data_IF_849068782496
#
_entry.id   IF_849068782496
#
_cell.length_a   1.000
_cell.length_b   1.000
_cell.length_c   1.000
_cell.angle_alpha   90.00
_cell.angle_beta   90.00
_cell.angle_gamma   90.00
#
_symmetry.space_group_name_H-M   'P 1'
#
loop_
_entity.id
_entity.type
_entity.pdbx_description
1 polymer ?
#
# COMPACT_ATOMS: atom_id res chain seq x y z
N UNK A 1 -51.02 -44.15 -80.95
CA UNK A 1 -51.61 -43.40 -79.30
C UNK A 1 -49.99 -43.34 -78.19
N UNK A 2 -49.29 -44.49 -78.19
CA UNK A 2 -47.80 -44.49 -77.53
C UNK A 2 -47.13 -43.40 -77.54
N UNK A 3 -46.84 -42.80 -78.55
CA UNK A 3 -45.91 -41.88 -78.85
C UNK A 3 -45.77 -40.78 -79.04
N UNK A 4 -47.48 -40.63 -79.17
CA UNK A 4 -47.55 -38.78 -78.45
C UNK A 4 -47.99 -38.85 -76.68
N UNK A 5 -47.77 -39.78 -76.21
CA UNK A 5 -47.84 -39.58 -74.80
C UNK A 5 -46.67 -39.69 -74.07
N UNK A 6 -45.96 -40.22 -74.87
CA UNK A 6 -44.52 -40.71 -75.15
C UNK A 6 -44.16 -39.01 -74.77
N UNK A 7 -44.57 -37.95 -76.01
CA UNK A 7 -43.60 -36.58 -76.26
C UNK A 7 -44.30 -35.90 -75.45
N UNK A 8 -45.83 -36.09 -74.34
CA UNK A 8 -46.30 -34.95 -73.56
C UNK A 8 -45.36 -35.17 -72.10
N UNK A 9 -44.98 -36.76 -71.69
CA UNK A 9 -44.07 -36.57 -70.68
C UNK A 9 -42.73 -36.19 -70.84
N UNK A 10 -41.83 -36.31 -71.94
CA UNK A 10 -40.82 -35.83 -72.05
C UNK A 10 -40.99 -34.71 -71.96
N UNK A 11 -42.29 -33.49 -72.81
CA UNK A 11 -42.32 -32.15 -72.40
C UNK A 11 -42.67 -32.01 -70.93
N UNK A 12 -42.93 -32.56 -70.42
CA UNK A 12 -44.05 -32.50 -68.61
C UNK A 12 -42.30 -32.67 -68.07
N UNK A 13 -41.45 -33.40 -68.09
CA UNK A 13 -40.16 -33.39 -67.29
C UNK A 13 -39.09 -32.56 -67.64
N UNK A 14 -39.18 -31.79 -68.92
CA UNK A 14 -38.59 -30.71 -69.28
C UNK A 14 -38.85 -29.51 -68.83
N UNK A 15 -39.66 -29.32 -68.81
CA UNK A 15 -40.59 -28.11 -68.14
C UNK A 15 -40.51 -28.38 -66.15
N UNK A 16 -40.18 -29.53 -66.02
CA UNK A 16 -39.96 -29.72 -64.57
C UNK A 16 -37.66 -29.29 -64.03
N UNK A 17 -37.79 -29.87 -64.96
CA UNK A 17 -35.60 -30.13 -64.92
C UNK A 17 -35.77 -28.25 -65.33
N UNK A 18 -36.36 -27.38 -66.08
CA UNK A 18 -36.23 -26.02 -66.08
C UNK A 18 -36.52 -25.30 -65.00
N UNK A 19 -37.98 -25.85 -64.17
CA UNK A 19 -38.39 -25.34 -63.38
C UNK A 19 -37.01 -25.53 -62.22
N UNK A 20 -36.49 -26.78 -61.63
CA UNK A 20 -35.49 -27.05 -60.80
C UNK A 20 -34.35 -26.16 -60.51
N UNK A 21 -34.00 -26.15 -62.37
CA UNK A 21 -32.66 -25.61 -62.89
C UNK A 21 -32.50 -23.89 -61.65
N UNK A 22 -33.94 -23.17 -62.76
CA UNK A 22 -34.31 -21.90 -62.26
C UNK A 22 -34.48 -21.65 -60.19
N UNK A 23 -34.99 -22.80 -59.61
CA UNK A 23 -35.11 -23.15 -58.39
C UNK A 23 -33.67 -23.00 -57.58
N UNK A 24 -32.96 -23.68 -58.36
CA UNK A 24 -31.68 -24.28 -58.11
C UNK A 24 -30.82 -22.70 -57.91
N UNK A 25 -31.08 -22.11 -59.36
CA UNK A 25 -30.00 -20.99 -59.25
C UNK A 25 -30.08 -20.06 -58.62
N UNK A 26 -31.50 -19.73 -58.05
CA UNK A 26 -32.11 -18.77 -57.55
C UNK A 26 -31.80 -18.98 -55.77
N UNK A 27 -31.77 -20.07 -55.21
CA UNK A 27 -31.11 -21.02 -54.08
C UNK A 27 -29.78 -20.61 -53.90
N UNK A 28 -28.81 -20.76 -55.14
CA UNK A 28 -27.39 -20.59 -54.86
C UNK A 28 -27.00 -19.15 -55.03
N UNK A 29 -27.20 -18.21 -56.27
CA UNK A 29 -27.76 -16.75 -55.58
C UNK A 29 -28.38 -16.24 -54.14
N UNK A 30 -29.26 -16.83 -53.66
CA UNK A 30 -29.33 -16.34 -52.71
C UNK A 30 -28.53 -16.78 -51.21
N UNK A 31 -28.10 -17.98 -51.35
CA UNK A 31 -26.63 -18.41 -50.63
C UNK A 31 -25.92 -17.60 -50.76
N UNK A 32 -25.13 -17.47 -51.87
CA UNK A 32 -24.05 -16.76 -51.80
C UNK A 32 -24.09 -14.83 -51.52
N UNK A 33 -25.33 -14.12 -51.86
CA UNK A 33 -25.28 -12.92 -51.03
C UNK A 33 -25.29 -13.28 -49.76
N UNK A 34 -25.93 -13.91 -48.92
CA UNK A 34 -25.87 -14.12 -47.29
C UNK A 34 -24.92 -14.48 -46.79
N UNK A 35 -23.85 -15.36 -47.95
CA UNK A 35 -22.39 -15.64 -46.97
C UNK A 35 -21.76 -14.67 -47.19
N UNK A 36 -21.94 -13.78 -48.55
CA UNK A 36 -21.17 -12.30 -48.71
C UNK A 36 -21.98 -11.24 -47.32
N UNK A 37 -23.30 -11.42 -46.69
CA UNK A 37 -23.07 -10.58 -46.20
C UNK A 37 -22.66 -11.03 -44.67
N UNK A 38 -23.11 -12.17 -44.72
CA UNK A 38 -22.25 -12.63 -43.17
C UNK A 38 -20.91 -12.18 -43.00
N UNK A 39 -20.03 -12.81 -43.90
CA UNK A 39 -18.23 -12.52 -43.96
C UNK A 39 -18.29 -10.54 -44.09
N UNK A 40 -19.00 -9.93 -44.88
CA UNK A 40 -18.72 -8.63 -44.18
C UNK A 40 -19.11 -8.41 -43.19
N UNK A 41 -19.98 -8.28 -42.50
CA UNK A 41 -20.78 -8.41 -41.27
C UNK A 41 -19.47 -8.53 -39.93
N UNK A 42 -18.96 -9.63 -40.29
CA UNK A 42 -17.92 -10.15 -39.26
C UNK A 42 -16.52 -9.41 -39.36
N UNK A 43 -16.43 -9.81 -40.87
CA UNK A 43 -14.88 -8.00 -40.86
C UNK A 43 -15.67 -7.14 -40.01
N UNK A 44 -16.28 -6.40 -40.18
CA UNK A 44 -16.57 -4.85 -39.60
C UNK A 44 -16.74 -5.28 -38.19
N UNK A 45 -17.61 -6.10 -37.54
CA UNK A 45 -17.05 -6.52 -36.26
C UNK A 45 -15.88 -6.81 -35.42
N UNK A 46 -14.96 -7.81 -36.43
CA UNK A 46 -13.19 -7.70 -36.16
C UNK A 46 -12.81 -6.57 -35.47
N UNK A 47 -13.23 -5.95 -36.60
CA UNK A 47 -12.44 -4.01 -37.04
C UNK A 47 -12.95 -3.80 -35.79
N UNK A 48 -14.47 -3.30 -35.26
CA UNK A 48 -14.92 -2.51 -34.28
C UNK A 48 -13.50 -2.91 -33.12
N UNK A 49 -13.56 -4.64 -32.94
CA UNK A 49 -13.38 -4.81 -31.89
C UNK A 49 -11.48 -4.80 -31.59
N UNK A 50 -11.29 -4.64 -32.90
CA UNK A 50 -9.52 -4.72 -32.51
C UNK A 50 -9.19 -2.54 -32.15
N UNK A 51 -9.99 -2.15 -32.46
CA UNK A 51 -10.26 -0.53 -32.11
C UNK A 51 -10.75 -0.66 -30.82
N UNK A 52 -11.25 -1.38 -30.09
CA UNK A 52 -11.62 -1.30 -28.73
C UNK A 52 -10.46 -2.22 -28.06
N UNK A 53 -10.06 -2.87 -28.39
CA UNK A 53 -8.78 -3.61 -27.74
C UNK A 53 -7.71 -2.89 -27.55
N UNK A 54 -7.52 -1.66 -29.17
CA UNK A 54 -6.35 -1.09 -28.41
C UNK A 54 -6.29 0.47 -28.10
N UNK A 55 -7.62 0.60 -27.37
CA UNK A 55 -8.18 1.91 -27.02
C UNK A 55 -7.69 1.35 -25.30
N UNK A 56 -8.34 -0.07 -25.53
CA UNK A 56 -8.47 -0.65 -23.61
C UNK A 56 -6.79 -0.81 -23.56
N UNK A 57 -5.67 -1.46 -24.18
CA UNK A 57 -4.52 -1.18 -24.26
C UNK A 57 -3.89 0.19 -24.05
N UNK A 58 -4.13 0.95 -24.46
CA UNK A 58 -3.76 2.40 -24.13
C UNK A 58 -4.16 2.89 -22.79
N UNK A 59 -5.80 2.25 -22.21
CA UNK A 59 -5.95 3.09 -21.09
C UNK A 59 -4.96 2.14 -19.89
N UNK A 60 -5.36 1.21 -20.30
CA UNK A 60 -4.23 0.16 -19.57
C UNK A 60 -3.01 0.73 -19.15
N UNK A 61 -2.25 1.31 -20.27
CA UNK A 61 -0.62 1.72 -20.44
C UNK A 61 -0.99 2.77 -19.57
N UNK A 62 -1.76 3.88 -19.89
CA UNK A 62 -1.71 5.14 -18.75
C UNK A 62 -2.14 4.88 -17.51
N UNK A 63 -2.73 3.59 -16.93
CA UNK A 63 -3.07 3.63 -15.89
C UNK A 63 -1.86 2.45 -14.91
N UNK A 64 -1.19 1.85 -15.84
CA UNK A 64 0.27 1.44 -15.33
C UNK A 64 1.17 2.61 -15.24
N UNK A 65 1.07 3.29 -15.90
CA UNK A 65 1.88 5.01 -15.53
C UNK A 65 1.49 5.63 -14.04
N UNK A 66 0.09 5.93 -14.01
CA UNK A 66 -0.22 6.59 -13.08
C UNK A 66 0.07 5.61 -11.79
N UNK A 67 -0.20 4.40 -11.39
CA UNK A 67 -0.12 3.46 -10.98
C UNK A 67 1.44 3.07 -10.51
N UNK A 68 2.29 3.53 -11.22
CA UNK A 68 4.03 3.74 -10.66
C UNK A 68 4.31 4.86 -10.32
N UNK A 69 3.53 6.16 -10.36
CA UNK A 69 3.72 7.23 -9.78
C UNK A 69 3.04 7.27 -8.50
N UNK A 70 2.12 6.90 -8.49
CA UNK A 70 1.17 6.31 -6.76
C UNK A 70 2.40 5.67 -5.90
N UNK A 71 3.21 4.41 -6.75
CA UNK A 71 3.88 3.71 -5.86
C UNK A 71 5.50 4.53 -5.32
N UNK A 72 6.16 5.25 -6.98
CA UNK A 72 6.90 6.09 -6.13
C UNK A 72 6.74 7.20 -4.97
N UNK A 73 5.51 8.10 -5.02
CA UNK A 73 5.07 8.88 -3.94
C UNK A 73 5.38 8.44 -2.92
N UNK A 74 4.14 7.26 -2.76
CA UNK A 74 4.12 6.38 -1.81
C UNK A 74 5.22 5.53 -0.97
N UNK A 75 6.35 5.04 -1.52
CA UNK A 75 7.83 4.86 -1.02
C UNK A 75 8.56 5.95 -0.74
N UNK A 76 8.41 7.16 -1.44
CA UNK A 76 8.98 8.80 -0.97
C UNK A 76 8.77 8.90 0.29
N UNK A 77 7.39 8.69 0.68
CA UNK A 77 6.26 9.22 1.84
C UNK A 77 7.05 8.16 2.91
N UNK A 78 7.23 6.80 2.79
CA UNK A 78 7.77 5.85 3.50
C UNK A 78 9.27 6.21 4.07
N UNK A 79 10.06 6.53 2.79
CA UNK A 79 11.54 6.83 3.13
C UNK A 79 11.52 7.79 4.03
N UNK A 80 11.24 8.88 3.51
CA UNK A 80 10.84 10.73 4.29
C UNK A 80 10.51 9.81 6.05
N UNK A 81 9.50 9.42 6.53
CA UNK A 81 9.17 8.86 7.17
C UNK A 81 10.17 8.15 8.30
N UNK A 82 10.54 7.15 7.71
CA UNK A 82 11.91 6.40 8.52
C UNK A 82 13.28 7.34 8.39
N UNK A 83 13.64 8.26 7.73
CA UNK A 83 14.65 9.27 8.10
C UNK A 83 13.99 10.35 9.69
N UNK A 84 13.00 10.38 9.55
CA UNK A 84 12.58 11.53 10.45
C UNK A 84 12.56 10.17 11.36
N UNK A 85 11.96 9.46 11.26
CA UNK A 85 12.14 7.82 12.98
C UNK A 85 13.44 8.04 13.04
N UNK A 86 14.54 7.62 12.14
CA UNK A 86 16.07 7.21 12.91
C UNK A 86 16.28 8.70 13.68
N UNK A 87 16.03 10.00 12.88
CA UNK A 87 16.76 11.34 13.52
C UNK A 87 16.17 11.24 15.30
N UNK A 88 14.71 10.93 14.89
CA UNK A 88 14.06 11.32 16.58
C UNK A 88 14.67 9.66 17.54
N UNK A 89 15.13 8.75 16.99
CA UNK A 89 15.91 7.80 17.83
C UNK A 89 17.31 8.05 18.02
N UNK A 90 18.04 9.09 17.11
CA UNK A 90 19.48 9.20 17.70
C UNK A 90 19.53 10.59 18.71
N UNK A 91 18.22 11.19 18.19
CA UNK A 91 18.49 12.23 19.16
C UNK A 91 18.11 12.03 20.47
N UNK A 92 16.88 10.61 20.62
CA UNK A 92 16.08 10.37 22.00
C UNK A 92 18.04 9.76 22.65
N UNK A 93 18.46 8.98 21.89
CA UNK A 93 19.94 8.27 22.28
C UNK A 93 20.66 9.35 22.91
N UNK A 94 21.26 10.30 21.80
CA UNK A 94 22.12 11.15 22.25
C UNK A 94 21.72 12.16 23.69
N UNK A 95 20.60 12.50 23.61
CA UNK A 95 19.95 13.07 25.25
C UNK A 95 20.00 11.93 26.55
N UNK A 96 19.81 10.63 26.12
CA UNK A 96 20.22 9.96 26.96
C UNK A 96 21.36 9.95 27.27
N UNK A 97 22.52 9.80 26.71
CA UNK A 97 24.15 10.06 26.67
C UNK A 97 24.19 11.08 27.84
N UNK A 98 23.77 12.27 27.25
CA UNK A 98 24.06 13.54 27.90
C UNK A 98 23.67 13.58 29.38
N UNK A 99 22.93 12.94 29.43
CA UNK A 99 21.64 12.69 31.23
C UNK A 99 23.11 12.38 31.85
N UNK A 100 23.48 11.11 31.26
CA UNK A 100 24.54 9.93 32.30
C UNK A 100 25.43 10.59 32.08
N UNK A 101 26.64 11.54 31.47
CA UNK A 101 27.53 12.11 31.42
C UNK A 101 27.13 13.90 32.80
N UNK A 102 26.18 14.46 32.57
CA UNK A 102 25.96 14.81 33.28
C UNK A 102 25.93 15.44 34.46
N UNK A 103 24.86 14.22 34.94
CA UNK A 103 24.70 13.47 36.19
C UNK A 103 25.86 13.14 36.75
N UNK A 104 27.20 12.49 36.07
CA UNK A 104 28.37 12.05 36.40
C UNK A 104 29.03 13.23 36.94
N UNK A 105 29.38 13.79 36.05
CA UNK A 105 29.81 15.62 36.18
C UNK A 105 29.23 16.34 37.19
N UNK A 106 28.26 16.96 37.33
CA UNK A 106 27.29 17.22 38.17
C UNK A 106 27.88 16.59 39.95
N UNK A 107 27.70 15.62 39.97
CA UNK A 107 28.09 15.15 40.96
C UNK A 107 29.52 15.13 41.19
N UNK A 108 30.50 15.12 40.92
CA UNK A 108 31.46 15.31 40.73
C UNK A 108 31.92 16.87 41.01
N UNK A 109 31.54 17.74 40.38
CA UNK A 109 31.77 18.98 41.19
C UNK A 109 31.43 19.27 42.05
N UNK A 110 29.64 18.77 42.39
CA UNK A 110 29.26 18.83 43.46
C UNK A 110 30.34 18.90 44.93
N UNK A 111 30.86 17.47 44.55
CA UNK A 111 31.66 17.20 45.84
C UNK A 111 32.72 17.96 46.07
N UNK A 112 33.61 18.31 44.34
CA UNK A 112 35.03 18.88 44.69
C UNK A 112 34.54 20.16 45.27
N UNK A 113 33.68 20.99 44.79
CA UNK A 113 33.36 22.40 45.75
C UNK A 113 33.03 22.11 47.11
N UNK A 114 32.56 20.84 47.62
CA UNK A 114 32.04 20.80 49.20
C UNK A 114 33.08 20.71 49.75
N UNK A 115 34.35 19.65 48.74
CA UNK A 115 35.90 19.23 49.79
C UNK A 115 36.57 20.64 49.67
N UNK A 116 36.28 21.22 48.50
CA UNK A 116 37.05 22.72 49.09
C UNK A 116 36.87 23.50 50.09
N UNK A 117 35.52 23.38 49.85
CA UNK A 117 34.89 24.40 51.17
C UNK A 117 35.01 24.04 52.38
N UNK A 118 35.05 22.39 52.69
CA UNK A 118 35.43 21.88 53.58
C UNK A 118 37.25 21.97 53.83
N UNK A 119 37.57 21.47 53.45
CA UNK A 119 39.02 22.15 53.35
C UNK A 119 39.93 23.80 54.11
N UNK A 120 38.68 24.62 53.31
CA UNK A 120 38.83 26.36 53.44
C UNK A 120 38.34 26.93 54.94
N UNK A 121 37.54 26.08 55.34
CA UNK A 121 36.57 25.82 56.70
C UNK A 121 37.31 25.34 57.85
N UNK A 122 38.60 24.35 57.43
CA UNK A 122 39.54 23.66 58.27
C UNK A 122 40.45 24.53 58.60
N UNK A 123 40.63 25.27 57.52
CA UNK A 123 42.30 26.31 57.14
C UNK A 123 41.43 27.63 58.34
N UNK A 124 39.93 27.45 58.77
CA UNK A 124 39.91 29.13 59.28
C UNK A 124 39.31 30.39 58.62
N UNK A 125 39.56 29.98 57.45
CA UNK A 125 39.39 30.88 56.17
C UNK A 125 37.77 31.24 56.36
N UNK A 126 37.13 30.11 56.39
CA UNK A 126 35.26 30.53 55.68
C UNK A 126 34.65 29.14 56.60
N UNK A 127 33.17 29.48 56.99
CA UNK A 127 32.39 28.49 57.95
C UNK A 127 32.46 26.94 57.43
N UNK A 128 32.21 26.51 57.92
CA UNK A 128 32.16 24.98 57.56
C UNK A 128 30.57 24.73 56.50
N UNK A 129 30.99 23.71 55.14
CA UNK A 129 29.52 23.77 54.39
C UNK A 129 28.75 23.07 55.60
N UNK A 130 27.42 22.98 55.00
CA UNK A 130 26.25 22.35 55.52
C UNK A 130 26.57 20.83 54.70
N UNK A 131 26.20 20.18 56.10
CA UNK A 131 26.40 18.25 55.27
C UNK A 131 25.89 17.98 54.10
N UNK A 132 26.50 17.38 53.55
CA UNK A 132 26.19 17.02 51.65
C UNK A 132 26.20 15.60 51.66
N UNK A 133 24.88 15.02 51.27
CA UNK A 133 25.56 13.15 50.78
C UNK A 133 25.84 13.24 49.60
N UNK A 134 26.18 12.22 48.91
CA UNK A 134 26.87 11.46 47.60
C UNK A 134 26.43 10.11 47.53
N UNK A 135 25.87 9.58 48.71
CA UNK A 135 25.79 7.93 48.61
C UNK A 135 24.57 7.53 48.52
N UNK A 136 23.42 8.30 48.37
CA UNK A 136 22.12 7.94 47.82
C UNK A 136 21.47 7.63 48.81
N UNK A 137 21.40 7.29 49.85
CA UNK A 137 20.96 6.98 51.01
C UNK A 137 19.51 7.53 50.89
N UNK A 138 18.45 7.22 51.16
CA UNK A 138 16.75 7.61 51.18
C UNK A 138 16.15 8.80 51.79
N UNK A 139 16.77 8.61 53.30
CA UNK A 139 16.39 9.68 54.14
C UNK A 139 17.41 10.77 54.37
N UNK A 140 18.43 11.12 53.70
CA UNK A 140 18.87 12.16 53.59
C UNK A 140 18.70 13.64 52.92
N UNK A 141 18.57 14.59 54.22
CA UNK A 141 17.92 15.84 53.71
C UNK A 141 18.59 16.79 52.72
N UNK A 142 19.49 16.52 52.30
CA UNK A 142 20.47 17.12 51.67
C UNK A 142 21.34 16.82 50.97
N UNK A 143 21.08 15.79 49.76
CA UNK A 143 21.47 15.43 48.89
C UNK A 143 21.80 15.60 47.19
N UNK A 144 23.26 15.65 47.08
CA UNK A 144 23.15 15.73 45.34
C UNK A 144 21.98 14.93 44.48
N UNK A 145 21.74 13.91 45.04
CA UNK A 145 20.35 12.81 44.53
C UNK A 145 19.05 13.60 44.11
N UNK A 146 18.72 14.53 45.54
CA UNK A 146 17.12 15.31 45.04
C UNK A 146 17.58 16.47 44.46
N UNK A 147 18.76 17.05 44.19
CA UNK A 147 18.79 17.91 42.75
C UNK A 147 18.59 17.40 41.36
N UNK A 148 19.22 16.22 41.08
CA UNK A 148 19.02 15.43 40.03
C UNK A 148 17.64 15.45 39.62
N UNK A 149 16.81 14.82 40.83
CA UNK A 149 15.49 14.63 40.63
C UNK A 149 14.54 15.73 40.32
N UNK A 150 15.05 16.77 41.00
CA UNK A 150 14.57 18.26 40.85
C UNK A 150 15.02 18.89 39.28
N UNK A 151 16.15 18.31 38.92
CA UNK A 151 16.13 18.79 37.39
C UNK A 151 15.43 17.81 36.27
N UNK A 152 14.47 16.48 36.93
CA UNK A 152 13.32 15.82 35.78
C UNK A 152 12.02 16.20 36.08
N UNK A 153 11.65 17.44 36.72
CA UNK A 153 10.43 18.12 37.01
C UNK A 153 10.11 19.42 36.10
N UNK A 154 9.09 19.16 35.54
CA UNK A 154 8.36 19.97 35.05
C UNK A 154 8.56 21.62 34.85
N UNK A 155 8.81 22.82 34.81
CA UNK A 155 8.67 24.03 35.57
C UNK A 155 7.54 24.14 35.92
N UNK A 156 6.66 24.33 36.58
CA UNK A 156 5.07 24.41 36.80
C UNK A 156 4.50 25.75 36.17
N UNK A 157 5.88 26.99 36.18
CA UNK A 157 5.16 28.47 36.23
C UNK A 157 5.79 28.93 35.01
N UNK A 158 6.27 28.47 34.37
CA UNK A 158 6.38 29.46 32.52
C UNK A 158 5.61 29.09 31.91
N UNK A 159 4.92 29.86 30.75
CA UNK A 159 4.49 29.94 29.99
C UNK A 159 5.14 29.80 28.58
N UNK A 160 5.99 30.58 28.51
CA UNK A 160 7.43 30.44 27.21
C UNK A 160 8.55 29.86 28.02
N UNK A 161 9.16 28.51 27.48
CA UNK A 161 10.19 28.18 28.24
C UNK A 161 10.77 27.95 26.52
N UNK A 162 11.94 28.66 26.57
CA UNK A 162 12.67 27.94 25.30
C UNK A 162 13.23 26.71 25.46
N UNK A 163 13.72 25.87 24.53
CA UNK A 163 14.37 24.39 24.06
C UNK A 163 15.81 24.56 25.02
N UNK A 164 16.40 25.55 24.80
CA UNK A 164 17.80 26.33 24.85
C UNK A 164 17.57 26.33 26.37
N UNK A 165 17.03 26.65 27.43
CA UNK A 165 16.73 26.44 28.68
C UNK A 165 16.46 25.17 29.51
N UNK A 166 16.13 24.14 28.40
CA UNK A 166 15.53 22.94 29.08
C UNK A 166 16.79 22.26 30.06
N UNK A 167 16.62 21.63 30.83
CA UNK A 167 17.51 20.45 31.45
C UNK A 167 17.42 18.69 30.37
N UNK A 168 18.43 18.44 30.30
CA UNK A 168 18.58 17.49 29.01
C UNK A 168 17.20 16.54 30.09
N UNK A 169 16.96 15.78 30.66
CA UNK A 169 16.22 15.35 31.49
C UNK A 169 14.34 15.52 30.81
N UNK A 170 14.61 16.89 30.74
CA UNK A 170 13.33 17.65 30.56
C UNK A 170 13.25 17.48 28.57
N UNK A 171 14.25 17.28 28.04
CA UNK A 171 14.65 17.55 26.86
C UNK A 171 14.41 16.19 26.20
N UNK A 172 14.68 15.08 27.06
CA UNK A 172 13.99 13.57 26.90
C UNK A 172 12.80 13.61 26.76
N UNK A 173 12.34 14.24 27.72
CA UNK A 173 10.21 13.79 28.03
C UNK A 173 10.04 14.64 26.61
N UNK A 174 10.23 15.73 25.77
CA UNK A 174 9.71 16.46 24.83
C UNK A 174 9.96 15.83 23.74
N UNK A 175 11.53 14.89 23.55
CA UNK A 175 11.49 14.00 22.32
C UNK A 175 10.80 12.76 22.74
N UNK A 176 10.48 12.53 23.42
CA UNK A 176 9.69 11.14 23.65
C UNK A 176 8.05 11.55 22.96
N UNK A 177 7.42 13.01 23.95
CA UNK A 177 6.17 13.51 23.43
C UNK A 177 6.12 13.57 22.21
N UNK A 178 7.45 14.24 21.32
CA UNK A 178 7.13 14.62 19.77
C UNK A 178 6.95 13.26 19.21
N UNK A 179 7.61 12.50 19.61
CA UNK A 179 7.90 10.87 18.86
C UNK A 179 6.63 10.40 19.16
N UNK A 180 5.82 10.21 20.15
CA UNK A 180 4.87 9.31 20.38
C UNK A 180 3.35 10.46 19.54
N UNK A 181 3.56 11.66 19.24
CA UNK A 181 3.07 12.84 18.45
C UNK A 181 2.94 12.48 16.98
N UNK A 182 4.21 12.08 16.94
CA UNK A 182 4.69 11.71 14.93
C UNK A 182 3.26 10.94 14.63
N UNK A 183 3.98 10.02 16.17
CA UNK A 183 3.10 8.05 15.54
C UNK A 183 2.01 8.23 15.83
N UNK A 184 1.36 9.86 16.14
CA UNK A 184 -0.39 9.30 15.86
C UNK A 184 -1.02 8.95 17.35
N UNK A 185 -0.29 8.32 18.35
CA UNK A 185 -0.76 7.39 19.41
C UNK A 185 -1.98 8.89 20.21
N UNK A 186 -1.52 9.62 20.29
CA UNK A 186 -2.51 11.25 20.61
C UNK A 186 -3.89 11.19 19.85
N UNK A 187 -3.80 11.07 18.43
CA UNK A 187 -4.52 11.46 17.30
C UNK A 187 -5.67 10.38 17.01
N UNK A 188 -5.76 8.91 17.62
CA UNK A 188 -6.60 7.99 17.66
C UNK A 188 -8.16 8.00 17.67
N UNK A 189 -8.28 9.50 19.05
CA UNK A 189 -9.77 9.34 19.38
C UNK A 189 -10.85 9.93 17.53
N UNK A 190 -10.17 10.24 16.66
CA UNK A 190 -10.80 11.04 15.70
C UNK A 190 -10.81 10.40 14.20
N UNK A 191 -9.91 8.86 14.43
CA UNK A 191 -9.84 8.67 13.17
C UNK A 191 -11.03 7.01 12.76
N UNK A 192 -12.07 7.09 13.47
CA UNK A 192 -13.07 5.77 13.21
C UNK A 192 -13.63 6.12 12.24
N UNK A 193 -13.76 6.68 11.64
CA UNK A 193 -14.89 7.29 10.51
C UNK A 193 -14.74 7.25 8.99
N UNK A 194 -13.52 7.31 8.95
CA UNK A 194 -12.89 7.25 7.38
C UNK A 194 -12.63 5.27 6.94
N UNK A 195 -13.59 4.30 6.73
CA UNK A 195 -13.61 3.50 6.05
C UNK A 195 -13.89 4.14 4.14
N UNK A 196 -13.10 3.34 3.60
CA UNK A 196 -13.39 4.06 1.77
C UNK A 196 -14.81 3.02 1.77
N UNK A 197 -15.68 3.07 0.86
CA UNK A 197 -16.85 2.39 0.47
C UNK A 197 -15.95 1.41 -0.68
N UNK A 198 -16.19 0.05 0.12
CA UNK A 198 -15.73 -0.92 -1.19
C UNK A 198 -16.87 -0.73 -2.23
N UNK A 199 -16.46 -1.26 -3.37
CA UNK A 199 -17.21 -1.06 -4.51
C UNK A 199 -18.15 -2.53 -4.40
N UNK A 200 -19.33 -2.52 -4.94
CA UNK A 200 -20.80 -3.16 -4.63
C UNK A 200 -20.57 -4.38 -5.47
N UNK A 201 -19.89 -5.53 -5.28
CA UNK A 201 -19.77 -6.43 -5.93
C UNK A 201 -21.30 -7.31 -6.49
N UNK A 202 -21.65 -7.00 -7.13
CA UNK A 202 -22.99 -8.27 -7.37
C UNK A 202 -22.45 -9.25 -7.47
N UNK A 203 -23.11 -9.65 -6.27
CA UNK A 203 -23.56 -11.48 -5.94
C UNK A 203 -24.78 -11.98 -6.98
N UNK A 204 -24.74 -12.12 -8.00
CA UNK A 204 -25.22 -12.77 -8.84
C UNK A 204 -25.27 -14.74 -8.41
N UNK A 205 -25.87 -14.84 -7.36
CA UNK A 205 -26.29 -16.32 -6.55
C UNK A 205 -27.62 -16.87 -7.69
N UNK A 206 -27.15 -17.33 -8.89
CA UNK A 206 -28.26 -17.74 -9.98
C UNK A 206 -27.61 -19.90 -9.16
N UNK A 207 -28.54 -19.94 -8.29
CA UNK A 207 -28.88 -21.97 -8.40
C UNK A 207 -29.27 -22.11 -9.72
N UNK A 208 -28.62 -22.84 -10.23
CA UNK A 208 -28.77 -24.18 -11.31
C UNK A 208 -28.25 -25.10 -10.82
N UNK A 209 -29.28 -26.11 -10.03
CA UNK A 209 -28.74 -27.43 -9.50
C UNK A 209 -29.41 -28.00 -11.52
N UNK A 210 -27.95 -28.58 -12.23
CA UNK A 210 -28.60 -30.05 -12.55
C UNK A 210 -27.31 -30.89 -12.21
N UNK A 211 -27.65 -31.86 -12.79
CA UNK A 211 -27.73 -33.60 -11.93
C UNK A 211 -26.13 -34.37 -13.15
N UNK A 212 -25.34 -34.54 -12.56
CA UNK A 212 -24.49 -36.32 -12.84
C UNK A 212 -24.07 -36.29 -14.12
N UNK A 213 -23.35 -36.33 -14.71
CA UNK A 213 -22.56 -37.78 -15.18
C UNK A 213 -21.19 -37.89 -14.68
N UNK A 214 -20.84 -38.75 -14.30
CA UNK A 214 -18.92 -39.33 -14.95
C UNK A 214 -19.15 -39.91 -16.13
N UNK A 215 -17.69 -39.32 -16.93
CA UNK A 215 -17.16 -40.32 -17.38
C UNK A 215 -15.83 -39.62 -17.71
N UNK A 216 -14.96 -41.17 -17.70
CA UNK A 216 -13.66 -40.58 -18.06
C UNK A 216 -13.63 -41.32 -19.22
N UNK A 217 -12.43 -40.80 -19.67
CA UNK A 217 -11.21 -41.80 -20.78
C UNK A 217 -10.45 -40.38 -21.46
N UNK A 218 -9.29 -40.37 -21.16
CA UNK A 218 -7.89 -40.66 -22.48
C UNK A 218 -8.27 -40.60 -23.89
N UNK A 219 -7.31 -40.12 -24.20
CA UNK A 219 -6.83 -39.77 -25.42
C UNK A 219 -6.08 -38.48 -26.25
N UNK A 220 -4.91 -37.83 -26.29
CA UNK A 220 -4.25 -37.74 -27.70
C UNK A 220 -2.98 -37.75 -27.77
N UNK A 221 -1.99 -38.59 -27.61
CA UNK A 221 -0.16 -38.62 -27.80
C UNK A 221 -0.55 -37.93 -29.73
N UNK A 222 0.61 -37.63 -29.87
CA UNK A 222 1.01 -37.51 -31.22
C UNK A 222 0.12 -37.28 -32.54
N UNK A 223 0.43 -35.88 -33.61
CA UNK A 223 0.81 -36.09 -34.76
C UNK A 223 1.73 -34.73 -35.10
N UNK A 224 3.05 -34.65 -34.78
CA UNK A 224 3.73 -33.25 -35.22
C UNK A 224 3.97 -33.64 -37.08
N UNK A 225 3.55 -32.86 -38.09
CA UNK A 225 3.46 -32.53 -39.47
C UNK A 225 3.68 -33.99 -40.51
N UNK A 226 3.62 -33.85 -41.55
CA UNK A 226 4.39 -33.08 -42.12
C UNK A 226 3.38 -32.29 -43.87
N UNK A 227 4.16 -31.53 -44.08
CA UNK A 227 4.09 -31.18 -45.68
C UNK A 227 4.05 -29.70 -46.46
N UNK A 228 5.14 -29.41 -46.87
CA UNK A 228 5.35 -28.46 -47.57
C UNK A 228 6.45 -28.44 -48.30
N UNK A 229 6.61 -29.20 -49.43
CA UNK A 229 7.25 -28.84 -50.47
C UNK A 229 7.06 -29.17 -51.51
#
# INVERSE_FOLDING_TARGET
MQLTQQKSQIQTLQKKVLSLENALTYMTTEFEAEVFKLQQKAIIENQAGKVEIDKLQYLLEMKDKEMNRVKKLAKNILDQRTEVEQFFLDALNQVKQQILINRKHYKQIAQAAFNLKMSAACAGRTEYPRIRTFDGKEHSTNSVNHDLMEAEKWPSTQKNVDIRDLTWEQKEKVLRLLFAKMNGLAARKYRSSSKPPVPDYISDSGEMKETGCLRNRAEKQMAASPFLM
#
